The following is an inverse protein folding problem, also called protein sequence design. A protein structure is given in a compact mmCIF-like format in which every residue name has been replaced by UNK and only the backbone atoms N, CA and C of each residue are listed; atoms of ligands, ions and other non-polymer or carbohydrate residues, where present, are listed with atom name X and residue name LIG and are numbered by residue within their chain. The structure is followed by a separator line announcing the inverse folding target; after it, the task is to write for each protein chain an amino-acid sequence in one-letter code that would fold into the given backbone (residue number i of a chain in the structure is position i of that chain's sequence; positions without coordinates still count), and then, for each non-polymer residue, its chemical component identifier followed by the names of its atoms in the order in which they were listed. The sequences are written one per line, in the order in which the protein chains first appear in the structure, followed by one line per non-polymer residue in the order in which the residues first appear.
data_IF_912190949308
#
_entry.id   IF_912190949308
#
_cell.length_a   1.000
_cell.length_b   1.000
_cell.length_c   1.000
_cell.angle_alpha   90.00
_cell.angle_beta   90.00
_cell.angle_gamma   90.00
#
_symmetry.space_group_name_H-M   'P 1'
#
loop_
_entity.id
_entity.type
_entity.pdbx_description
1 polymer ?
#
# COMPACT_ATOMS: atom_id res chain seq x y z
N UNK A 1 -8.85 2.26 -13.63
CA UNK A 1 -9.76 3.23 -14.26
C UNK A 1 -11.05 3.72 -13.67
N UNK A 2 -11.45 4.81 -13.08
CA UNK A 2 -13.07 4.98 -13.06
C UNK A 2 -13.69 5.29 -14.21
N UNK A 3 -14.57 5.06 -14.01
CA UNK A 3 -16.26 4.89 -15.77
C UNK A 3 -16.27 6.11 -15.94
N UNK A 4 -16.22 6.81 -15.86
CA UNK A 4 -16.12 8.41 -16.72
C UNK A 4 -15.01 9.05 -17.35
N UNK A 5 -13.46 8.29 -16.74
CA UNK A 5 -12.38 8.88 -17.33
C UNK A 5 -12.28 7.77 -18.88
N UNK A 6 -12.86 6.30 -18.31
CA UNK A 6 -12.70 5.53 -19.53
C UNK A 6 -13.11 5.58 -20.58
N UNK A 7 -14.52 6.28 -20.52
CA UNK A 7 -15.39 6.61 -21.34
C UNK A 7 -14.54 7.48 -22.62
N UNK A 8 -13.77 9.20 -21.44
CA UNK A 8 -13.72 10.26 -22.49
C UNK A 8 -12.07 9.68 -23.36
N UNK A 9 -11.27 8.53 -22.87
CA UNK A 9 -10.12 8.18 -23.09
C UNK A 9 -9.83 6.53 -23.32
N UNK A 10 -10.60 6.23 -24.46
CA UNK A 10 -10.62 4.64 -24.68
C UNK A 10 -9.29 4.12 -24.49
N UNK A 11 -8.30 4.31 -24.83
CA UNK A 11 -7.22 3.59 -25.00
C UNK A 11 -5.99 3.88 -23.36
N UNK A 12 -6.67 4.88 -22.57
CA UNK A 12 -5.68 5.33 -21.86
C UNK A 12 -5.92 4.15 -20.48
N UNK A 13 -6.90 3.04 -20.92
CA UNK A 13 -6.52 1.90 -19.81
C UNK A 13 -5.19 1.10 -20.26
N UNK A 14 -5.10 1.22 -21.55
CA UNK A 14 -3.28 0.28 -21.71
C UNK A 14 -2.27 0.95 -22.04
N UNK A 15 -2.52 2.33 -21.64
CA UNK A 15 -1.42 3.41 -21.25
C UNK A 15 -0.65 3.08 -19.60
N UNK A 16 0.76 2.93 -19.94
CA UNK A 16 1.60 2.58 -18.73
C UNK A 16 1.17 3.18 -17.64
N UNK A 17 0.93 4.52 -17.77
CA UNK A 17 0.86 5.40 -16.29
C UNK A 17 -0.52 5.39 -15.48
N UNK A 18 -1.54 4.53 -16.24
CA UNK A 18 -2.56 4.14 -15.62
C UNK A 18 -2.84 2.39 -15.07
N UNK A 19 -1.47 1.84 -15.57
CA UNK A 19 -1.21 0.23 -14.89
C UNK A 19 -0.81 0.85 -13.73
N UNK A 20 -1.49 -0.66 -13.01
CA UNK A 20 -0.76 -0.74 -11.34
C UNK A 20 1.07 -1.24 -11.58
N UNK A 21 1.39 -0.35 -10.58
CA UNK A 21 3.06 -0.78 -10.72
C UNK A 21 3.36 -1.79 -10.00
N UNK A 22 2.30 -2.83 -9.04
CA UNK A 22 2.51 -4.05 -8.30
C UNK A 22 1.05 -4.70 -9.10
N UNK A 23 1.05 -5.08 -10.34
CA UNK A 23 -0.31 -5.83 -10.91
C UNK A 23 0.13 -7.28 -10.44
N UNK A 24 -1.63 -7.99 -10.55
CA UNK A 24 -1.31 -9.61 -9.92
C UNK A 24 -1.15 -10.02 -10.91
N UNK A 25 -0.23 -11.35 -10.54
CA UNK A 25 -0.06 -12.34 -11.96
C UNK A 25 -0.86 -12.54 -13.07
N UNK A 26 -2.20 -12.90 -12.83
CA UNK A 26 -3.35 -13.29 -12.51
C UNK A 26 -4.22 -12.34 -13.46
N UNK A 27 -4.83 -12.32 -14.59
CA UNK A 27 -6.07 -11.43 -15.03
C UNK A 27 -7.44 -12.32 -14.35
N UNK A 28 -8.19 -11.14 -13.53
CA UNK A 28 -8.91 -11.07 -13.30
C UNK A 28 -10.47 -10.57 -13.52
N UNK A 29 -11.72 -11.23 -13.53
CA UNK A 29 -13.17 -10.62 -14.15
C UNK A 29 -13.45 -9.59 -12.97
N UNK A 30 -13.67 -8.74 -13.22
CA UNK A 30 -13.91 -7.22 -12.71
C UNK A 30 -15.56 -7.53 -12.49
N UNK A 31 -15.99 -7.93 -10.86
CA UNK A 31 -17.38 -8.30 -10.80
C UNK A 31 -18.67 -7.37 -11.15
N UNK A 32 -17.96 -5.94 -11.63
CA UNK A 32 -18.65 -4.69 -11.36
C UNK A 32 -18.86 -4.43 -13.21
N UNK A 33 -18.32 -4.62 -13.69
CA UNK A 33 -18.35 -4.50 -15.39
C UNK A 33 -18.01 -5.74 -15.89
N UNK A 34 -17.55 -6.44 -16.07
CA UNK A 34 -17.95 -8.33 -16.49
C UNK A 34 -16.70 -8.05 -17.50
N UNK A 35 -15.53 -7.52 -17.13
CA UNK A 35 -14.21 -7.10 -18.08
C UNK A 35 -13.25 -7.62 -17.41
N UNK A 36 -12.22 -8.53 -18.28
CA UNK A 36 -11.07 -8.85 -17.97
C UNK A 36 -10.41 -7.61 -17.61
N UNK A 37 -9.57 -7.63 -16.60
CA UNK A 37 -8.81 -6.58 -16.46
C UNK A 37 -7.76 -7.31 -15.26
N UNK A 38 -6.49 -6.25 -15.46
CA UNK A 38 -5.63 -7.12 -13.93
C UNK A 38 -5.98 -6.31 -12.91
N UNK A 39 -5.89 -6.82 -12.02
CA UNK A 39 -5.74 -6.14 -11.32
C UNK A 39 -4.60 -5.71 -9.96
N UNK A 40 -4.64 -4.99 -9.20
CA UNK A 40 -3.20 -4.88 -8.04
C UNK A 40 -3.59 -6.51 -7.58
N UNK A 41 -2.00 -6.30 -7.38
CA UNK A 41 -1.95 -8.03 -6.10
C UNK A 41 -2.55 -8.13 -4.53
N UNK A 42 -3.05 -9.14 -4.29
CA UNK A 42 -3.87 -9.13 -3.13
C UNK A 42 -3.05 -8.87 -1.94
N UNK A 43 -3.71 -8.18 -1.25
CA UNK A 43 -3.07 -7.55 0.44
C UNK A 43 -2.24 -8.85 1.09
N UNK A 44 -3.19 -10.09 0.85
CA UNK A 44 -2.97 -11.43 1.64
C UNK A 44 -1.80 -11.83 1.31
N UNK A 45 -1.49 -12.06 0.02
CA UNK A 45 -0.01 -11.82 -0.27
C UNK A 45 1.49 -11.42 0.83
N UNK A 46 0.60 -9.62 0.49
CA UNK A 46 1.84 -9.09 0.82
C UNK A 46 1.54 -9.04 2.58
N UNK A 47 0.68 -9.76 3.37
CA UNK A 47 0.56 -9.96 4.92
C UNK A 47 1.55 -11.21 4.73
N UNK A 48 1.34 -11.93 4.16
CA UNK A 48 2.07 -14.12 4.01
C UNK A 48 3.44 -13.62 4.19
N UNK A 49 4.02 -12.72 2.79
CA UNK A 49 5.34 -12.60 3.01
C UNK A 49 6.08 -12.00 3.81
N UNK A 50 5.46 -10.65 4.24
CA UNK A 50 5.94 -9.82 5.44
C UNK A 50 6.00 -10.91 7.23
N UNK A 51 4.95 -11.93 7.05
CA UNK A 51 5.18 -12.90 7.81
C UNK A 51 6.14 -14.34 7.75
N UNK A 52 6.11 -14.39 6.51
CA UNK A 52 7.50 -15.69 6.38
C UNK A 52 8.83 -14.68 6.65
N UNK A 53 9.01 -13.83 6.37
CA UNK A 53 9.82 -12.35 6.58
C UNK A 53 10.91 -12.21 8.27
N UNK A 54 9.53 -11.78 8.77
CA UNK A 54 10.02 -11.88 10.01
C UNK A 54 10.04 -13.22 10.73
N UNK A 55 9.64 -14.41 10.33
CA UNK A 55 10.03 -15.55 11.02
C UNK A 55 11.51 -15.97 10.66
N UNK A 56 11.80 -15.54 9.17
CA UNK A 56 13.02 -15.97 8.92
C UNK A 56 14.07 -15.19 9.52
N UNK A 57 13.66 -13.41 9.65
CA UNK A 57 14.73 -12.75 10.77
C UNK A 57 14.52 -13.24 12.25
N UNK A 58 13.75 -13.93 12.61
CA UNK A 58 14.09 -14.65 14.35
C UNK A 58 13.36 -13.57 14.73
N UNK A 59 12.17 -13.08 14.50
CA UNK A 59 11.45 -11.84 15.54
C UNK A 59 9.89 -12.83 15.69
N UNK A 60 9.88 -13.18 17.12
CA UNK A 60 9.21 -13.31 17.67
C UNK A 60 7.74 -12.97 18.17
N UNK A 61 8.37 -11.50 17.58
CA UNK A 61 6.57 -10.27 17.98
C UNK A 61 5.71 -10.35 16.70
N UNK A 62 4.29 -10.51 16.62
CA UNK A 62 3.56 -10.59 15.55
C UNK A 62 4.52 -9.44 14.49
N UNK A 63 4.73 -9.53 13.24
CA UNK A 63 5.52 -7.93 12.36
C UNK A 63 3.88 -7.69 11.04
N UNK A 64 3.68 -6.63 10.99
CA UNK A 64 2.46 -6.32 10.22
C UNK A 64 3.30 -5.42 9.00
N UNK A 65 2.60 -4.71 8.14
CA UNK A 65 3.30 -4.04 7.23
C UNK A 65 2.52 -2.51 7.98
N UNK A 66 1.82 -2.55 8.83
CA UNK A 66 1.54 -1.66 9.55
C UNK A 66 2.74 -1.23 10.72
N UNK A 67 3.51 -2.10 11.47
CA UNK A 67 4.16 -2.44 12.66
C UNK A 67 6.04 -1.53 11.77
N UNK A 68 6.06 -2.09 10.45
CA UNK A 68 6.86 -1.58 9.76
C UNK A 68 6.74 0.13 9.40
N UNK A 69 5.82 0.63 8.92
CA UNK A 69 5.28 2.10 8.85
C UNK A 69 5.74 2.61 10.62
N UNK A 70 5.79 2.31 11.61
CA UNK A 70 5.78 2.85 12.87
C UNK A 70 7.23 3.25 12.88
N UNK A 71 7.85 1.72 12.73
CA UNK A 71 9.32 1.43 12.55
C UNK A 71 9.66 2.92 11.87
N UNK A 72 9.36 2.66 10.95
CA UNK A 72 9.88 4.05 10.22
C UNK A 72 10.07 5.50 10.56
N UNK A 73 8.49 5.62 11.09
CA UNK A 73 8.58 7.01 11.87
C UNK A 73 9.01 7.39 13.20
N UNK A 74 9.29 6.03 13.42
CA UNK A 74 10.44 6.15 15.05
C UNK A 74 11.34 6.67 14.71
N UNK A 75 12.19 5.66 13.50
CA UNK A 75 13.19 5.84 13.24
C UNK A 75 13.60 7.29 12.14
N UNK A 76 12.35 8.50 11.44
CA UNK A 76 13.29 9.39 11.37
C UNK A 76 12.95 10.31 12.42
N UNK A 77 11.78 9.92 13.45
CA UNK A 77 12.42 10.76 14.81
C UNK A 77 13.48 10.91 15.68
N UNK A 78 13.41 9.63 15.03
CA UNK A 78 15.22 9.31 16.04
C UNK A 78 16.69 10.32 15.55
N UNK A 79 16.44 10.55 14.28
CA UNK A 79 17.35 11.29 13.26
C UNK A 79 16.67 12.44 13.59
N UNK A 80 15.89 13.09 14.27
CA UNK A 80 16.02 14.34 14.57
C UNK A 80 15.13 14.98 13.28
N UNK A 81 14.19 14.05 12.36
CA UNK A 81 13.37 14.57 11.42
C UNK A 81 12.56 15.46 12.33
N UNK A 82 12.02 17.14 11.92
CA UNK A 82 10.49 17.20 12.22
C UNK A 82 9.65 16.71 12.02
N UNK A 83 8.99 16.26 13.23
CA UNK A 83 7.64 15.87 13.09
C UNK A 83 6.69 16.00 12.04
N UNK A 84 6.86 17.72 11.73
CA UNK A 84 5.99 18.00 10.39
C UNK A 84 6.05 17.75 9.50
N UNK A 85 7.74 16.87 9.14
CA UNK A 85 7.97 16.00 7.87
C UNK A 85 7.63 14.78 7.96
N UNK A 86 7.77 14.50 9.01
CA UNK A 86 6.79 13.15 9.20
C UNK A 86 6.11 12.54 8.67
N UNK A 87 4.81 13.64 9.71
CA UNK A 87 3.45 13.69 8.89
C UNK A 87 3.29 14.10 7.41
N UNK A 88 3.91 14.78 6.74
CA UNK A 88 3.64 14.84 5.45
C UNK A 88 3.89 13.71 5.10
N UNK A 89 5.17 13.04 5.46
CA UNK A 89 5.60 12.33 4.70
C UNK A 89 4.70 10.72 4.51
N UNK A 90 4.12 10.72 5.45
CA UNK A 90 3.11 9.65 6.47
C UNK A 90 1.37 9.73 6.13
N UNK A 91 1.54 10.79 5.26
CA UNK A 91 -0.21 11.29 5.42
C UNK A 91 -1.12 11.24 6.17
N UNK A 92 -0.78 11.68 7.50
CA UNK A 92 -1.25 10.92 8.65
C UNK A 92 -2.68 12.26 9.11
N UNK A 93 -3.36 12.36 7.95
CA UNK A 93 -4.22 13.85 8.48
C UNK A 93 -5.03 13.58 9.83
N UNK A 94 -4.81 13.08 10.48
CA UNK A 94 -5.46 12.24 12.10
C UNK A 94 -4.09 12.48 13.14
N UNK A 95 -3.80 13.20 13.80
CA UNK A 95 -3.51 13.39 15.19
C UNK A 95 -3.88 12.60 16.22
N UNK A 96 -4.83 12.29 16.14
CA UNK A 96 -5.75 11.58 17.02
C UNK A 96 -5.04 10.42 17.76
N UNK A 97 -4.23 9.58 16.82
CA UNK A 97 -3.99 7.93 17.37
C UNK A 97 -2.89 7.95 18.05
N UNK A 98 -1.67 8.43 18.35
CA UNK A 98 -0.38 8.51 18.86
C UNK A 98 -0.10 8.91 19.69
N UNK A 99 -1.05 10.07 21.04
CA UNK A 99 -0.87 10.41 22.18
C UNK A 99 -1.19 9.79 23.47
N UNK A 100 -1.81 8.82 23.44
CA UNK A 100 -2.14 7.91 24.24
C UNK A 100 -1.89 6.56 24.79
N UNK A 101 -0.92 6.14 25.09
CA UNK A 101 -0.70 5.05 26.21
C UNK A 101 0.64 5.21 26.60
#
# INVERSE_FOLDING_TARGET
MPYILARKYSNAAKEWGWQYVFPARDLSTDLRTGVVRRHHIDLSIVKKSIKVAAHRAGLTRRISAYTSRHSFATHLLQRGIDMRIIQALLDQQDVSTTMAR
#
